data_IF_124089663466
#
_entry.id   IF_124089663466
#
_cell.length_a   1.000
_cell.length_b   1.000
_cell.length_c   1.000
_cell.angle_alpha   90.00
_cell.angle_beta   90.00
_cell.angle_gamma   90.00
#
_symmetry.space_group_name_H-M   'P 1'
#
loop_
_entity.id
_entity.type
_entity.pdbx_description
1 polymer ?
#
# COMPACT_ATOMS: atom_id res chain seq x y z
N UNK A 1 21.50 10.63 1.24
CA UNK A 1 22.75 11.87 1.34
C UNK A 1 21.91 12.62 -0.18
N UNK A 2 22.19 14.27 0.46
CA UNK A 2 22.26 14.94 -0.71
C UNK A 2 23.77 14.64 -1.62
N UNK A 3 23.59 14.70 -2.72
CA UNK A 3 24.64 14.36 -3.53
C UNK A 3 24.87 15.63 -4.63
N UNK A 4 24.08 16.82 -3.89
CA UNK A 4 24.43 18.38 -5.06
C UNK A 4 23.84 18.27 -6.26
N UNK A 5 23.42 18.95 -7.18
CA UNK A 5 22.77 19.16 -8.42
C UNK A 5 21.23 18.78 -8.59
N UNK A 6 20.26 18.53 -7.18
CA UNK A 6 19.17 18.27 -7.48
C UNK A 6 18.95 16.44 -6.99
N UNK A 7 20.49 15.76 -7.16
CA UNK A 7 20.53 14.39 -6.62
C UNK A 7 20.33 14.65 -5.32
N UNK A 8 19.37 13.34 -4.40
CA UNK A 8 19.31 12.77 -3.33
C UNK A 8 19.31 11.19 -3.56
N UNK A 9 20.63 10.44 -3.07
CA UNK A 9 20.63 9.23 -2.86
C UNK A 9 20.63 8.49 -1.52
N UNK A 10 19.60 7.51 -1.41
CA UNK A 10 19.42 6.88 -0.40
C UNK A 10 20.14 5.24 -0.63
N UNK A 11 20.92 4.67 0.52
CA UNK A 11 21.18 3.00 -0.08
C UNK A 11 20.85 2.85 1.43
N UNK A 12 20.31 1.28 1.39
CA UNK A 12 19.70 0.56 2.47
C UNK A 12 18.65 0.02 2.39
N UNK A 13 17.75 -0.34 3.06
CA UNK A 13 16.55 -0.48 3.59
C UNK A 13 15.66 1.01 3.55
N UNK A 14 14.77 0.82 2.55
CA UNK A 14 13.65 1.85 2.62
C UNK A 14 11.92 1.54 2.20
N UNK A 15 11.24 2.55 2.87
CA UNK A 15 9.78 2.35 2.25
C UNK A 15 10.10 2.35 1.20
N UNK A 16 8.27 2.00 0.16
CA UNK A 16 8.74 1.79 -1.30
C UNK A 16 8.03 3.67 -1.36
N UNK A 17 8.75 3.87 -2.64
CA UNK A 17 8.67 5.13 -3.41
C UNK A 17 6.94 5.41 -4.12
N UNK A 18 6.38 3.99 -4.07
CA UNK A 18 5.41 3.74 -4.64
C UNK A 18 3.80 3.71 -4.33
N UNK A 19 2.61 4.26 -5.06
CA UNK A 19 1.71 4.18 -4.27
C UNK A 19 1.12 5.11 -3.86
N UNK A 20 0.36 5.56 -3.02
CA UNK A 20 -0.35 6.72 -2.19
C UNK A 20 -0.23 6.39 -0.75
N UNK A 21 -0.85 5.64 -0.30
CA UNK A 21 -0.68 5.19 0.95
C UNK A 21 1.02 4.49 1.05
N UNK A 22 1.10 5.02 2.45
CA UNK A 22 2.37 4.84 3.49
C UNK A 22 2.24 3.99 4.61
N UNK A 23 3.52 3.34 4.70
CA UNK A 23 3.99 1.86 5.84
C UNK A 23 3.02 2.70 6.69
N UNK A 24 4.15 4.31 7.05
CA UNK A 24 4.04 4.67 8.02
C UNK A 24 2.55 5.08 8.48
N UNK A 25 2.02 4.47 9.51
CA UNK A 25 0.82 5.07 10.15
C UNK A 25 0.30 6.34 10.27
N UNK A 26 1.12 7.33 10.82
CA UNK A 26 0.43 9.22 11.10
C UNK A 26 0.60 9.26 9.38
N UNK A 27 1.00 9.10 8.55
CA UNK A 27 1.15 9.62 7.09
C UNK A 27 -0.25 8.96 6.33
N UNK A 28 -1.21 8.24 6.85
CA UNK A 28 -2.45 7.96 6.16
C UNK A 28 -3.57 8.29 6.67
N UNK A 29 -4.59 8.73 6.32
CA UNK A 29 -5.77 9.46 6.29
C UNK A 29 -6.59 8.43 7.34
N UNK A 30 -6.94 7.24 7.14
CA UNK A 30 -7.37 6.33 7.47
C UNK A 30 -5.97 5.34 8.44
N UNK A 31 -7.38 4.57 9.42
CA UNK A 31 -6.08 3.81 10.29
C UNK A 31 -5.76 2.06 9.48
N UNK A 32 -7.11 1.95 8.85
CA UNK A 32 -7.04 0.31 7.67
C UNK A 32 -6.62 0.92 6.56
N UNK A 33 -5.75 -0.16 5.78
CA UNK A 33 -4.79 0.26 4.56
C UNK A 33 -5.71 -0.34 3.35
N UNK A 34 -5.44 0.20 2.64
CA UNK A 34 -6.45 -0.43 0.92
C UNK A 34 -6.12 -1.50 0.87
N UNK A 35 -6.41 -2.42 0.15
CA UNK A 35 -6.03 -3.60 -0.38
C UNK A 35 -4.53 -3.62 -1.40
N UNK A 36 -4.63 -2.61 -2.31
CA UNK A 36 -3.60 -1.53 -2.85
C UNK A 36 -2.78 -1.80 -2.39
N UNK A 37 -2.11 -1.04 -1.36
CA UNK A 37 -1.04 -1.30 -0.53
C UNK A 37 -0.91 -2.69 0.06
N UNK A 38 -1.84 -3.26 0.63
CA UNK A 38 -1.69 -4.65 1.32
C UNK A 38 -1.20 -5.85 0.42
N UNK A 39 -2.24 -5.61 -0.85
CA UNK A 39 -1.70 -6.90 -1.14
C UNK A 39 -1.45 -6.69 -2.55
N UNK A 40 -1.21 -5.51 -3.16
CA UNK A 40 -1.17 -4.97 -4.65
C UNK A 40 0.99 -4.45 -4.94
N UNK A 41 0.80 -3.59 -4.00
CA UNK A 41 2.09 -3.14 -3.63
C UNK A 41 3.18 -3.69 -2.74
N UNK A 42 4.52 -3.41 -2.96
CA UNK A 42 5.74 -3.59 -1.95
C UNK A 42 5.46 -2.22 -0.61
N UNK A 43 6.12 -2.78 0.56
CA UNK A 43 6.28 -2.33 1.96
C UNK A 43 7.53 -1.51 1.49
N UNK A 44 8.26 -2.51 0.97
CA UNK A 44 10.04 -1.92 1.64
C UNK A 44 10.56 -2.34 0.13
N UNK A 45 11.91 -1.63 0.05
CA UNK A 45 12.98 -1.96 -0.58
C UNK A 45 14.21 -2.35 -0.14
N UNK A 46 14.85 -3.05 -0.78
CA UNK A 46 16.65 -2.85 0.21
C UNK A 46 17.51 -2.80 -0.87
N UNK A 47 18.41 -1.56 -0.83
CA UNK A 47 18.99 -1.50 -2.35
C UNK A 47 19.53 0.16 -2.25
N UNK A 48 19.58 0.30 -3.56
CA UNK A 48 20.29 2.10 -3.65
C UNK A 48 18.81 3.01 -4.91
N UNK A 49 18.57 4.01 -4.55
CA UNK A 49 17.41 4.56 -5.29
C UNK A 49 18.28 6.08 -4.99
N UNK A 50 18.15 6.55 -6.84
CA UNK A 50 18.37 8.04 -6.75
C UNK A 50 16.73 8.77 -6.62
N UNK A 51 17.03 9.78 -6.30
CA UNK A 51 15.98 10.92 -6.48
C UNK A 51 16.46 12.36 -7.09
N UNK A 52 15.79 12.35 -8.43
CA UNK A 52 16.53 13.95 -9.15
C UNK A 52 15.51 14.26 -9.28
N UNK A 53 15.51 15.98 -8.60
CA UNK A 53 15.30 17.07 -8.93
C UNK A 53 15.49 17.56 -10.28
N UNK A 54 14.46 17.48 -11.49
CA UNK A 54 14.63 17.92 -12.71
C UNK A 54 14.54 19.37 -12.66
N UNK A 55 13.33 20.17 -12.28
CA UNK A 55 12.82 21.58 -11.87
C UNK A 55 11.91 21.60 -11.17
N UNK A 56 11.14 23.13 -10.66
CA UNK A 56 9.82 23.15 -9.71
C UNK A 56 9.01 21.97 -9.55
N UNK A 57 8.48 21.30 -11.21
CA UNK A 57 7.67 20.60 -11.44
C UNK A 57 8.03 19.34 -11.64
N UNK A 58 8.90 18.86 -12.30
CA UNK A 58 9.54 17.62 -12.40
C UNK A 58 10.46 16.68 -10.89
N UNK A 59 10.10 15.64 -10.95
CA UNK A 59 11.31 14.74 -10.15
C UNK A 59 11.43 13.42 -10.81
N UNK A 60 12.63 12.38 -10.91
CA UNK A 60 12.72 11.17 -11.15
C UNK A 60 13.47 10.70 -10.74
N UNK A 61 12.80 9.66 -10.41
CA UNK A 61 13.42 8.17 -8.97
C UNK A 61 14.05 7.24 -10.24
N UNK A 62 15.05 6.69 -9.74
CA UNK A 62 15.62 5.22 -10.19
C UNK A 62 16.26 4.41 -8.80
N UNK A 63 16.55 3.55 -9.34
CA UNK A 63 17.24 2.54 -8.55
C UNK A 63 17.41 0.90 -8.87
N UNK A 64 18.52 0.28 -8.03
CA UNK A 64 18.14 -1.03 -7.86
C UNK A 64 18.30 -1.53 -6.68
N UNK A 65 17.34 -2.74 -6.88
CA UNK A 65 16.89 -3.09 -5.68
C UNK A 65 17.43 -4.57 -5.09
N UNK A 66 17.10 -5.22 -4.57
CA UNK A 66 17.81 -6.48 -4.02
C UNK A 66 16.90 -7.33 -2.95
N UNK A 67 17.23 -8.95 -2.95
CA UNK A 67 15.77 -9.42 -2.19
C UNK A 67 14.54 -9.37 -2.93
N UNK A 68 13.42 -10.21 -2.62
CA UNK A 68 12.33 -10.13 -3.11
C UNK A 68 11.02 -9.19 -3.42
N UNK A 69 11.64 -9.00 -4.84
CA UNK A 69 10.77 -7.47 -5.07
C UNK A 69 8.86 -7.54 -4.83
N UNK A 70 8.25 -8.61 -4.42
CA UNK A 70 7.01 -8.65 -3.75
C UNK A 70 6.75 -7.29 -2.73
N UNK A 71 7.69 -7.28 -1.76
CA UNK A 71 7.71 -6.34 -1.12
C UNK A 71 6.77 -6.60 0.40
N UNK A 72 6.30 -8.10 0.55
CA UNK A 72 5.17 -8.27 1.68
C UNK A 72 5.83 -8.00 2.50
N UNK A 73 5.51 -8.61 3.71
CA UNK A 73 5.51 -8.17 5.26
C UNK A 73 7.04 -8.49 5.69
N UNK A 74 7.78 -8.93 4.36
CA UNK A 74 8.87 -10.36 4.86
C UNK A 74 9.95 -9.38 3.37
N UNK A 75 9.28 -8.35 2.51
CA UNK A 75 10.13 -8.69 1.08
C UNK A 75 11.26 -7.41 1.09
N UNK A 76 11.34 -6.84 2.30
CA UNK A 76 12.96 -6.21 2.47
C UNK A 76 13.92 -7.06 3.40
N UNK A 77 13.67 -8.08 3.90
CA UNK A 77 14.59 -8.59 5.21
C UNK A 77 15.26 -9.83 4.24
N UNK A 78 14.19 -10.19 3.02
CA UNK A 78 15.49 -11.24 2.24
C UNK A 78 16.53 -10.69 2.33
N UNK A 79 17.47 -11.51 2.54
CA UNK A 79 18.89 -11.36 2.71
C UNK A 79 19.77 -11.92 1.50
N UNK A 80 19.24 -12.37 0.38
CA UNK A 80 19.48 -12.75 -0.86
C UNK A 80 20.10 -11.53 -1.77
N UNK A 81 21.14 -11.53 -1.50
CA UNK A 81 21.90 -10.62 -2.57
C UNK A 81 22.18 -10.93 -4.11
N UNK A 82 21.61 -12.15 -4.25
CA UNK A 82 21.35 -12.10 -6.11
C UNK A 82 20.37 -11.92 -6.23
N UNK A 83 18.98 -12.37 -6.01
CA UNK A 83 18.22 -11.46 -5.90
C UNK A 83 17.95 -9.97 -6.74
N UNK A 84 18.19 -9.42 -7.92
CA UNK A 84 18.32 -8.04 -8.30
C UNK A 84 17.09 -7.34 -9.18
N UNK A 85 16.62 -6.88 -9.07
CA UNK A 85 15.42 -5.95 -9.36
C UNK A 85 15.76 -4.76 -9.83
N UNK A 86 14.68 -3.59 -10.39
CA UNK A 86 14.91 -2.13 -10.73
C UNK A 86 13.59 -1.68 -10.14
N UNK A 87 13.75 -0.23 -9.46
CA UNK A 87 12.35 0.34 -9.76
C UNK A 87 12.81 1.79 -10.19
N UNK A 88 11.64 2.68 -10.89
CA UNK A 88 12.11 3.43 -11.39
C UNK A 88 10.23 4.45 -11.71
N UNK A 89 10.88 5.59 -11.67
CA UNK A 89 9.19 6.77 -11.67
C UNK A 89 9.31 8.15 -11.81
N UNK A 90 8.15 8.98 -12.32
CA UNK A 90 8.62 10.30 -12.46
C UNK A 90 7.33 10.48 -11.38
N UNK A 91 8.00 12.12 -11.18
CA UNK A 91 6.53 12.87 -10.56
C UNK A 91 6.52 14.26 -11.18
N UNK A 92 5.36 14.56 -10.81
CA UNK A 92 5.01 15.87 -11.65
C UNK A 92 4.12 16.49 -10.63
N UNK A 93 3.83 17.75 -10.29
CA UNK A 93 3.27 18.42 -9.67
C UNK A 93 2.87 19.93 -10.54
N UNK A 94 2.21 20.48 -10.76
CA UNK A 94 1.20 21.90 -11.78
C UNK A 94 2.04 23.14 -10.54
N UNK A 95 2.17 23.53 -11.25
CA UNK A 95 2.46 25.05 -10.76
C UNK A 95 2.20 25.82 -9.94
N UNK A 96 0.60 25.94 -9.64
CA UNK A 96 -0.20 25.86 -8.25
C UNK A 96 -0.10 25.24 -6.91
N UNK A 97 0.79 23.85 -7.71
CA UNK A 97 0.82 22.67 -6.52
C UNK A 97 -0.93 22.28 -5.96
N UNK A 98 -1.88 22.43 -7.02
CA UNK A 98 -3.01 21.85 -6.19
C UNK A 98 -2.92 20.63 -7.01
N UNK A 99 -2.16 20.18 -8.18
CA UNK A 99 -2.19 18.60 -9.27
C UNK A 99 -0.73 17.91 -8.79
N UNK A 100 -1.11 16.72 -8.59
CA UNK A 100 0.27 15.77 -8.55
C UNK A 100 0.25 14.70 -9.23
N UNK A 101 0.75 14.27 -9.79
CA UNK A 101 0.92 12.91 -10.55
C UNK A 101 2.36 12.09 -10.35
N UNK A 102 1.91 11.14 -9.85
CA UNK A 102 3.13 9.74 -9.67
C UNK A 102 2.74 8.49 -10.65
N UNK A 103 3.63 8.54 -11.12
CA UNK A 103 3.82 7.00 -12.25
C UNK A 103 5.04 5.98 -11.82
N UNK A 104 5.09 4.93 -11.26
CA UNK A 104 6.32 4.60 -11.04
C UNK A 104 5.88 2.94 -10.99
N UNK A 105 7.11 2.37 -11.36
CA UNK A 105 7.24 1.13 -11.47
C UNK A 105 8.55 -0.10 -10.97
N UNK A 106 8.28 -1.50 -10.30
CA UNK A 106 9.39 -1.90 -9.81
C UNK A 106 9.01 -3.25 -10.69
N UNK A 107 10.43 -3.95 -10.74
CA UNK A 107 10.53 -5.31 -11.04
C UNK A 107 11.76 -6.15 -10.35
N UNK A 108 11.76 -7.53 -10.37
CA UNK A 108 12.61 -8.20 -10.14
C UNK A 108 11.95 -9.60 -9.83
N UNK A 109 12.31 -10.14 -8.70
CA UNK A 109 12.00 -12.10 -8.46
C UNK A 109 11.44 -11.47 -7.40
N UNK A 110 10.30 -12.93 -6.88
CA UNK A 110 10.09 -13.21 -5.62
C UNK A 110 10.89 -13.88 -5.03
N UNK A 111 10.49 -14.08 -3.91
CA UNK A 111 11.25 -14.88 -3.32
C UNK A 111 11.63 -16.49 -3.01
N UNK A 112 11.23 -16.53 -4.15
CA UNK A 112 11.53 -18.40 -5.23
C UNK A 112 11.97 -18.12 -6.32
N UNK A 113 12.06 -17.00 -6.44
CA UNK A 113 12.85 -16.66 -8.08
C UNK A 113 12.06 -17.02 -9.21
N UNK A 114 10.42 -16.22 -9.42
CA UNK A 114 10.01 -16.16 -9.82
C UNK A 114 10.18 -14.44 -10.40
N UNK A 115 9.81 -14.41 -11.98
CA UNK A 115 9.57 -13.04 -12.46
C UNK A 115 8.61 -11.96 -11.98
N UNK A 116 8.41 -10.95 -10.93
CA UNK A 116 7.82 -9.87 -10.81
C UNK A 116 7.61 -9.08 -10.88
N UNK A 117 6.88 -8.10 -11.41
CA UNK A 117 6.59 -6.52 -11.74
C UNK A 117 5.09 -5.88 -11.51
N UNK A 118 5.39 -4.53 -11.07
CA UNK A 118 3.81 -3.63 -11.06
C UNK A 118 4.29 -2.50 -11.34
N UNK A 119 3.39 -1.80 -11.76
CA UNK A 119 3.08 -0.45 -11.80
C UNK A 119 2.30 0.17 -11.02
N UNK A 120 2.28 1.87 -10.36
CA UNK A 120 1.47 2.17 -9.71
C UNK A 120 1.48 3.75 -10.35
N UNK A 121 -0.23 4.44 -10.50
CA UNK A 121 -0.24 5.34 -11.05
C UNK A 121 -1.00 6.34 -10.03
N UNK A 122 -0.91 7.78 -9.82
CA UNK A 122 -1.22 8.32 -8.34
C UNK A 122 -1.52 9.59 -9.05
N UNK A 123 -3.02 9.97 -9.29
CA UNK A 123 -2.67 11.24 -9.55
C UNK A 123 -3.93 12.18 -7.61
N UNK A 124 -3.22 13.15 -7.58
CA UNK A 124 -3.99 14.02 -6.17
C UNK A 124 -3.85 15.40 -7.32
N UNK A 125 -5.36 15.89 -6.79
CA UNK A 125 -6.29 17.19 -7.18
C UNK A 125 -6.89 17.37 -5.93
N UNK A 126 -6.34 18.74 -4.98
CA UNK A 126 -7.34 19.66 -4.40
C UNK A 126 -8.24 20.61 -5.08
N UNK A 127 -9.01 20.12 -5.26
CA UNK A 127 -10.71 20.61 -5.86
C UNK A 127 -10.48 21.74 -4.76
N UNK A 128 -10.68 22.13 -3.71
CA UNK A 128 -10.54 23.43 -3.19
C UNK A 128 -9.57 23.49 -2.25
N UNK A 129 -9.72 24.40 -1.44
CA UNK A 129 -8.55 24.49 -0.05
C UNK A 129 -8.51 23.56 0.73
N UNK A 130 -10.28 22.99 0.74
CA UNK A 130 -10.65 22.18 2.16
C UNK A 130 -11.01 20.52 1.20
N UNK A 131 -10.73 20.45 -0.08
CA UNK A 131 -11.35 19.24 -0.54
C UNK A 131 -10.09 18.80 -1.44
N UNK A 132 -9.61 17.22 -0.74
CA UNK A 132 -8.46 16.74 -1.55
C UNK A 132 -9.16 15.41 -2.33
N UNK A 133 -8.95 15.18 -3.75
CA UNK A 133 -9.34 13.95 -4.26
C UNK A 133 -7.74 13.36 -4.63
N UNK A 134 -7.79 12.12 -4.51
CA UNK A 134 -6.09 10.78 -4.88
C UNK A 134 -7.23 9.88 -5.78
N UNK A 135 -6.88 9.56 -6.57
CA UNK A 135 -7.65 8.18 -7.41
C UNK A 135 -5.91 7.84 -7.39
N UNK A 136 -5.98 6.40 -7.66
CA UNK A 136 -4.70 5.34 -7.25
C UNK A 136 -4.94 4.12 -8.41
N UNK A 137 -3.96 3.66 -9.01
CA UNK A 137 -4.31 2.60 -9.51
C UNK A 137 -2.99 1.61 -9.41
N UNK A 138 -3.04 0.95 -9.41
CA UNK A 138 -1.70 -0.78 -9.46
C UNK A 138 -2.31 -1.65 -10.91
N UNK A 139 -1.25 -2.08 -10.59
CA UNK A 139 -1.22 -3.21 -12.37
C UNK A 139 0.17 -4.24 -11.77
N UNK A 140 -0.46 -5.26 -11.89
CA UNK A 140 0.93 -6.25 -11.17
C UNK A 140 0.91 -7.59 -12.19
N UNK A 141 2.10 -8.38 -12.69
CA UNK A 141 2.21 -9.73 -13.06
C UNK A 141 3.31 -10.58 -12.14
N UNK A 142 2.96 -11.66 -12.32
CA UNK A 142 3.96 -12.47 -11.71
C UNK A 142 4.05 -13.81 -12.43
N UNK A 143 4.85 -14.48 -12.82
CA UNK A 143 5.28 -15.47 -14.35
C UNK A 143 6.02 -16.51 -13.45
N UNK A 144 5.16 -18.00 -13.73
CA UNK A 144 5.56 -19.19 -13.48
C UNK A 144 5.98 -19.33 -11.81
N UNK A 145 4.10 -18.73 -11.25
CA UNK A 145 3.91 -18.81 -10.07
C UNK A 145 3.73 -20.14 -9.49
N UNK A 146 3.64 -20.84 -8.27
CA UNK A 146 2.95 -22.16 -7.91
C UNK A 146 1.72 -21.67 -7.59
N UNK A 147 1.05 -22.07 -8.14
CA UNK A 147 -0.60 -22.47 -7.10
C UNK A 147 -1.32 -23.00 -7.14
N UNK A 148 -1.26 -23.96 -6.23
CA UNK A 148 -1.77 -25.14 -6.18
C UNK A 148 -0.45 -26.01 -6.24
N UNK A 149 -1.41 -26.80 -7.05
CA UNK A 149 -0.50 -28.04 -7.55
C UNK A 149 -0.25 -27.74 -9.04
N UNK A 150 -0.07 -26.54 -9.89
CA UNK A 150 -0.06 -25.77 -11.04
C UNK A 150 1.04 -25.35 -11.72
N UNK A 151 1.75 -24.57 -12.13
CA UNK A 151 2.53 -23.39 -12.52
C UNK A 151 1.86 -22.61 -13.35
N UNK A 152 1.78 -21.08 -12.82
CA UNK A 152 0.73 -20.34 -13.92
C UNK A 152 1.42 -18.53 -13.60
N UNK A 153 0.92 -18.03 -14.43
CA UNK A 153 0.78 -16.65 -14.10
C UNK A 153 0.22 -16.20 -13.04
N UNK A 154 -0.08 -15.57 -12.27
CA UNK A 154 -0.66 -14.45 -11.78
C UNK A 154 -0.82 -13.30 -11.94
N UNK A 155 -1.75 -12.42 -11.99
CA UNK A 155 -2.47 -11.20 -12.54
C UNK A 155 -3.34 -10.17 -10.83
N UNK A 156 -2.71 -9.28 -10.78
CA UNK A 156 -3.83 -8.53 -10.18
C UNK A 156 -4.03 -6.54 -10.63
N UNK A 157 -5.01 -6.04 -10.04
CA UNK A 157 -4.83 -4.87 -10.61
C UNK A 157 -6.18 -4.05 -9.39
N UNK A 158 -6.04 -2.72 -9.09
CA UNK A 158 -6.76 -2.21 -8.40
C UNK A 158 -7.08 -0.92 -8.55
N UNK A 159 -8.54 -0.36 -8.31
CA UNK A 159 -8.43 1.25 -8.42
C UNK A 159 -8.90 1.72 -6.68
N UNK A 160 -8.45 2.92 -6.89
CA UNK A 160 -8.90 3.05 -5.44
C UNK A 160 -9.04 4.89 -5.34
N UNK A 161 -9.69 5.10 -4.19
CA UNK A 161 -10.47 6.36 -4.42
C UNK A 161 -10.32 6.94 -3.39
N UNK A 162 -9.65 8.33 -2.67
CA UNK A 162 -10.11 9.01 -1.54
C UNK A 162 -10.50 10.23 -2.12
N UNK A 163 -11.47 10.89 -0.97
CA UNK A 163 -11.82 12.05 -0.88
C UNK A 163 -12.08 12.35 0.44
N UNK A 164 -11.07 13.64 0.72
CA UNK A 164 -11.09 14.25 2.31
C UNK A 164 -11.58 15.19 2.01
N UNK A 165 -12.19 16.24 3.06
CA UNK A 165 -12.78 17.77 3.57
C UNK A 165 -12.70 17.47 5.21
N UNK A 166 -11.67 19.13 5.01
CA UNK A 166 -11.57 19.72 6.06
C UNK A 166 -12.66 20.41 6.50
N UNK A 167 -13.69 19.90 7.30
CA UNK A 167 -14.69 20.63 7.90
C UNK A 167 -14.39 21.29 8.42
N UNK A 168 -13.40 21.56 10.15
CA UNK A 168 -12.74 22.46 11.11
C UNK A 168 -11.34 22.53 10.59
N UNK A 169 -10.93 23.41 11.46
CA UNK A 169 -9.50 23.84 11.63
C UNK A 169 -8.49 22.20 11.96
N UNK A 170 -9.49 21.28 13.15
CA UNK A 170 -9.24 20.51 13.82
C UNK A 170 -9.94 18.96 13.70
N UNK A 171 -10.75 18.97 12.59
CA UNK A 171 -11.55 18.09 12.15
C UNK A 171 -11.57 17.76 10.39
N UNK A 172 -11.31 16.47 9.94
CA UNK A 172 -11.67 15.98 8.67
C UNK A 172 -11.79 15.16 8.77
N UNK A 173 -13.12 14.77 7.67
CA UNK A 173 -13.78 13.17 7.33
C UNK A 173 -13.30 13.13 5.85
N UNK A 174 -13.35 11.83 5.79
CA UNK A 174 -13.17 11.33 4.53
C UNK A 174 -13.89 9.85 4.01
N UNK A 175 -13.61 9.88 3.18
CA UNK A 175 -14.21 8.27 2.28
C UNK A 175 -12.92 7.86 1.38
N UNK A 176 -12.97 6.28 1.29
CA UNK A 176 -12.16 5.63 0.49
C UNK A 176 -12.72 4.75 -0.40
N UNK A 177 -12.87 4.58 -1.62
CA UNK A 177 -13.48 3.40 -1.65
C UNK A 177 -12.56 3.17 -3.15
N UNK A 178 -12.52 1.32 -2.97
CA UNK A 178 -11.48 0.45 -3.67
C UNK A 178 -12.70 -0.84 -4.22
N UNK A 179 -11.73 -1.02 -5.64
CA UNK A 179 -11.94 -2.35 -5.96
C UNK A 179 -10.81 -2.75 -6.15
N UNK A 180 -10.11 -4.02 -5.98
CA UNK A 180 -8.90 -5.12 -6.15
C UNK A 180 -9.57 -6.04 -6.84
N UNK A 181 -9.08 -6.57 -7.86
CA UNK A 181 -9.03 -7.61 -8.51
C UNK A 181 -7.66 -8.83 -8.39
N UNK A 182 -8.21 -9.78 -7.58
CA UNK A 182 -6.77 -10.73 -7.45
C UNK A 182 -6.96 -11.83 -8.32
N UNK A 183 -6.57 -12.22 -9.53
CA UNK A 183 -7.17 -12.99 -10.80
C UNK A 183 -7.11 -13.83 -10.72
N UNK A 184 -5.83 -14.35 -9.68
CA UNK A 184 -5.46 -15.81 -10.03
C UNK A 184 -5.12 -16.18 -7.90
N UNK A 185 -5.53 -15.33 -7.35
CA UNK A 185 -6.18 -15.73 -6.15
C UNK A 185 -4.70 -15.57 -5.00
N UNK A 186 -3.36 -15.44 -5.87
CA UNK A 186 -2.17 -15.24 -5.58
C UNK A 186 -1.97 -14.16 -4.46
N UNK A 187 -2.74 -12.96 -4.16
CA UNK A 187 -2.12 -11.93 -4.13
C UNK A 187 -2.65 -11.36 -2.26
N UNK A 188 -4.42 -11.68 -1.94
CA UNK A 188 -5.01 -11.88 -0.90
C UNK A 188 -4.92 -12.59 0.01
N UNK A 189 -4.88 -14.17 -0.16
CA UNK A 189 -4.89 -15.25 0.19
C UNK A 189 -3.23 -16.23 -0.37
N UNK A 190 -2.40 -15.30 -0.59
CA UNK A 190 -1.45 -16.33 -0.84
C UNK A 190 -1.08 -17.29 0.13
N UNK A 191 -0.98 -18.66 0.32
CA UNK A 191 -0.57 -19.63 1.02
C UNK A 191 0.94 -19.17 1.69
N UNK A 192 1.59 -18.60 0.62
CA UNK A 192 2.62 -18.12 1.19
C UNK A 192 3.13 -16.99 2.55
N UNK A 193 2.57 -15.86 2.30
CA UNK A 193 1.87 -14.98 3.33
C UNK A 193 1.33 -15.46 4.62
N UNK A 194 0.53 -16.62 4.27
CA UNK A 194 -0.03 -17.07 5.62
C UNK A 194 1.12 -18.26 6.07
N UNK A 195 1.65 -18.79 5.68
CA UNK A 195 2.78 -19.48 6.27
C UNK A 195 3.57 -19.03 6.65
N UNK A 196 4.46 -17.81 6.22
CA UNK A 196 4.66 -17.01 6.62
C UNK A 196 4.40 -16.11 7.74
N UNK A 197 3.52 -15.85 7.83
CA UNK A 197 3.23 -15.64 9.47
C UNK A 197 2.77 -16.42 10.87
N UNK A 198 2.32 -17.79 9.74
CA UNK A 198 2.19 -19.12 10.85
C UNK A 198 3.84 -19.36 11.33
N UNK A 199 4.70 -19.20 10.54
CA UNK A 199 6.54 -19.64 10.94
C UNK A 199 7.00 -19.09 12.19
N UNK A 200 6.45 -17.66 11.73
CA UNK A 200 7.35 -16.94 12.71
C UNK A 200 6.90 -16.30 14.15
N UNK A 201 5.53 -16.82 14.15
CA UNK A 201 4.90 -16.83 15.58
C UNK A 201 4.52 -17.90 16.01
N UNK A 202 4.95 -19.16 15.77
CA UNK A 202 5.10 -20.42 16.22
C UNK A 202 3.17 -20.94 16.14
N UNK A 203 2.73 -20.31 15.56
CA UNK A 203 0.98 -20.34 15.43
C UNK A 203 0.88 -21.83 14.03
N UNK A 204 0.59 -22.67 14.99
CA UNK A 204 0.50 -24.26 13.85
C UNK A 204 -0.96 -23.86 13.55
N UNK A 205 -1.11 -23.18 12.35
CA UNK A 205 -2.52 -23.62 11.25
C UNK A 205 -3.17 -25.08 11.07
N UNK A 206 -4.38 -25.29 12.10
CA UNK A 206 -4.62 -26.81 12.50
C UNK A 206 -5.75 -26.63 10.92
N UNK A 207 -6.17 -25.97 10.09
CA UNK A 207 -6.97 -26.14 8.81
C UNK A 207 -5.85 -26.53 7.98
N UNK A 208 -6.68 -27.08 6.27
CA UNK A 208 -6.14 -27.09 5.20
C UNK A 208 -5.67 -25.99 4.85
N UNK A 209 -4.66 -25.21 4.74
CA UNK A 209 -4.53 -23.70 4.07
C UNK A 209 -4.80 -24.18 2.73
N UNK A 210 -5.34 -23.70 1.87
CA UNK A 210 -5.94 -23.84 0.54
C UNK A 210 -4.94 -23.61 -0.39
N UNK A 211 -3.85 -24.87 -0.96
CA UNK A 211 -2.87 -24.30 -1.57
C UNK A 211 -3.18 -23.70 -3.10
N UNK A 212 -4.66 -23.65 -3.45
CA UNK A 212 -5.15 -23.20 -4.41
C UNK A 212 -5.42 -21.81 -4.26
N UNK A 213 -4.78 -20.79 -5.05
CA UNK A 213 -4.94 -19.15 -4.61
C UNK A 213 -6.94 -19.21 -4.95
N UNK A 214 -7.43 -18.28 -4.30
CA UNK A 214 -8.80 -17.94 -4.01
C UNK A 214 -9.20 -16.46 -5.11
N UNK A 215 -9.23 -16.89 -6.49
CA UNK A 215 -9.61 -15.65 -7.42
C UNK A 215 -11.17 -15.33 -6.90
N UNK A 216 -10.51 -13.54 -6.89
CA UNK A 216 -11.27 -13.02 -6.27
C UNK A 216 -11.65 -11.38 -6.74
N UNK A 217 -13.06 -10.41 -6.82
CA UNK A 217 -12.73 -9.29 -7.18
C UNK A 217 -13.22 -8.71 -5.03
N UNK A 218 -12.65 -8.04 -4.54
CA UNK A 218 -12.55 -7.07 -2.82
C UNK A 218 -12.68 -6.31 -3.53
N UNK A 219 -13.74 -5.77 -2.90
CA UNK A 219 -14.75 -3.93 -3.09
C UNK A 219 -14.54 -3.85 -1.54
N UNK A 220 -13.75 -2.42 -0.81
CA UNK A 220 -13.93 -1.58 0.25
C UNK A 220 -14.50 -0.61 0.57
N UNK A 221 -15.16 0.03 1.05
CA UNK A 221 -15.51 1.61 1.18
C UNK A 221 -15.22 1.59 2.63
N UNK A 222 -14.19 2.51 2.86
CA UNK A 222 -13.88 3.05 4.24
C UNK A 222 -14.84 4.49 4.10
N UNK A 223 -15.23 4.74 5.67
CA UNK A 223 -15.50 5.94 6.45
C UNK A 223 -14.34 6.46 7.55
N UNK A 224 -13.93 7.60 7.10
CA UNK A 224 -13.09 7.67 8.70
C UNK A 224 -13.25 9.47 8.62
N UNK A 225 -12.22 9.84 10.03
CA UNK A 225 -12.65 10.96 10.64
C UNK A 225 -10.93 11.30 11.41
N UNK A 226 -10.15 12.63 10.73
CA UNK A 226 -9.11 13.10 11.65
C UNK A 226 -9.66 13.79 12.40
N UNK A 227 -9.44 13.78 14.29
CA UNK A 227 -9.99 14.49 14.92
C UNK A 227 -8.32 14.57 15.97
N UNK A 228 -8.04 16.02 16.03
CA UNK A 228 -6.74 16.49 16.54
C UNK A 228 -7.55 17.41 17.67
N UNK A 229 -7.64 16.69 19.02
CA UNK A 229 -7.97 17.58 19.97
C UNK A 229 -7.66 18.34 20.61
N UNK A 230 -5.87 18.27 20.95
CA UNK A 230 -5.22 19.42 21.89
C UNK A 230 -5.76 20.90 21.59
N UNK A 231 -6.05 21.14 20.25
CA UNK A 231 -6.65 23.00 19.99
C UNK A 231 -8.00 23.00 20.82
N UNK A 232 -8.86 22.36 20.72
CA UNK A 232 -9.95 22.69 21.37
C UNK A 232 -9.94 22.15 22.83
N UNK A 233 -9.68 21.31 23.25
CA UNK A 233 -9.42 20.94 24.61
C UNK A 233 -8.25 21.81 25.64
N UNK A 234 -7.72 22.71 24.50
CA UNK A 234 -6.35 24.00 25.16
C UNK A 234 -5.40 22.90 26.14
N UNK A 235 -4.75 21.70 25.79
CA UNK A 235 -3.73 21.25 26.27
C UNK A 235 -2.48 21.51 26.14
N UNK A 236 -1.95 22.12 27.06
CA UNK A 236 -0.44 22.28 26.97
C UNK A 236 0.62 21.41 27.18
N UNK A 237 0.23 20.46 26.87
CA UNK A 237 1.41 18.77 27.29
C UNK A 237 1.67 18.88 25.16
N UNK A 238 2.43 19.29 25.09
CA UNK A 238 3.71 19.86 23.32
C UNK A 238 3.44 18.21 23.24
N UNK A 239 3.59 16.43 23.54
CA UNK A 239 2.90 15.64 22.95
C UNK A 239 1.78 15.43 22.17
N UNK A 240 0.56 15.75 23.14
CA UNK A 240 -0.46 15.94 22.92
C UNK A 240 -1.07 16.98 22.25
N UNK A 241 -0.08 17.70 21.75
CA UNK A 241 -0.86 18.60 20.51
C UNK A 241 -0.46 18.24 19.20
N UNK A 242 -0.11 16.67 19.19
CA UNK A 242 0.37 16.39 17.79
C UNK A 242 -0.60 15.33 17.84
N UNK A 243 -1.53 14.69 18.90
CA UNK A 243 -2.44 13.60 19.18
C UNK A 243 -3.30 13.74 17.52
N UNK A 244 -3.43 12.52 16.89
CA UNK A 244 -4.40 12.63 15.96
C UNK A 244 -5.52 11.43 16.56
N UNK A 245 -6.66 11.57 16.57
CA UNK A 245 -7.32 10.39 16.84
C UNK A 245 -8.28 10.38 15.70
N UNK A 246 -8.67 8.79 15.27
CA UNK A 246 -9.11 8.83 13.95
C UNK A 246 -9.63 7.13 14.13
N UNK A 247 -11.12 7.35 14.25
CA UNK A 247 -12.33 6.42 14.11
C UNK A 247 -12.33 5.93 12.37
N UNK A 248 -12.76 4.98 12.29
CA UNK A 248 -13.17 4.20 10.93
C UNK A 248 -14.27 3.16 11.16
N UNK A 249 -14.73 3.28 10.10
CA UNK A 249 -15.33 2.42 9.90
C UNK A 249 -15.61 2.03 8.48
N UNK A 250 -15.48 0.78 8.49
CA UNK A 250 -14.99 -0.08 6.86
C UNK A 250 -15.87 -1.48 6.22
N UNK A 251 -16.65 -1.37 5.53
CA UNK A 251 -17.07 -2.50 4.72
C UNK A 251 -16.66 -3.45 3.80
N UNK A 252 -16.40 -4.56 3.50
CA UNK A 252 -15.78 -5.11 2.82
C UNK A 252 -16.31 -6.12 2.16
N UNK A 253 -16.25 -5.99 1.09
CA UNK A 253 -16.89 -7.55 0.21
C UNK A 253 -15.98 -8.12 -1.18
N UNK A 254 -16.11 -9.58 -1.11
CA UNK A 254 -15.42 -10.58 -1.67
C UNK A 254 -16.07 -10.96 -3.03
N UNK A 255 -16.33 -11.25 -4.24
CA UNK A 255 -16.86 -11.70 -4.79
C UNK A 255 -16.05 -13.01 -5.68
N UNK A 256 -15.67 -14.16 -4.80
CA UNK A 256 -14.46 -15.32 -5.50
C UNK A 256 -15.70 -16.02 -6.70
N UNK A 257 -14.80 -16.86 -7.59
CA UNK A 257 -15.13 -17.17 -9.17
C UNK A 257 -15.58 -18.47 -8.19
N UNK A 258 -15.02 -19.19 -6.83
CA UNK A 258 -15.44 -20.40 -6.15
C UNK A 258 -17.15 -19.40 -5.26
N UNK A 259 -18.04 -19.36 -5.41
CA UNK A 259 -19.28 -19.77 -4.99
C UNK A 259 -19.16 -19.98 -3.23
N UNK A 260 -18.63 -21.05 -2.87
CA UNK A 260 -18.53 -21.14 -1.63
C UNK A 260 -16.79 -20.41 -0.85
N UNK A 261 -16.09 -19.56 -1.30
CA UNK A 261 -15.49 -18.50 -1.12
C UNK A 261 -15.79 -17.73 -0.56
N UNK A 262 -15.57 -17.89 1.29
CA UNK A 262 -16.14 -16.91 2.19
C UNK A 262 -14.62 -16.61 3.48
N UNK A 263 -14.00 -15.50 2.97
CA UNK A 263 -13.24 -14.94 3.08
C UNK A 263 -13.25 -14.26 4.75
N UNK A 264 -13.93 -14.00 5.24
CA UNK A 264 -14.33 -13.39 6.43
C UNK A 264 -15.39 -13.86 7.21
N UNK A 265 -14.43 -14.87 8.04
CA UNK A 265 -15.33 -15.93 9.05
C UNK A 265 -16.26 -16.01 8.46
N UNK A 266 -16.44 -17.21 7.69
CA UNK A 266 -17.46 -17.69 6.88
C UNK A 266 -18.41 -16.88 6.25
N UNK A 267 -18.13 -16.19 6.06
CA UNK A 267 -19.45 -14.68 5.29
C UNK A 267 -18.56 -14.09 3.45
N UNK A 268 -19.26 -13.58 2.96
CA UNK A 268 -18.63 -13.04 1.35
C UNK A 268 -18.38 -11.34 2.08
N UNK A 269 -18.95 -10.86 3.14
CA UNK A 269 -18.65 -9.75 3.42
C UNK A 269 -18.58 -9.09 4.90
N UNK A 270 -18.21 -7.98 4.97
CA UNK A 270 -17.54 -7.81 7.10
C UNK A 270 -17.82 -6.42 7.17
N UNK A 271 -18.06 -5.81 8.37
CA UNK A 271 -17.97 -4.64 8.75
C UNK A 271 -16.61 -4.66 10.15
N UNK A 272 -16.22 -3.74 9.92
CA UNK A 272 -15.00 -3.27 10.84
C UNK A 272 -15.09 -1.92 11.52
N UNK A 273 -15.18 -2.03 12.88
CA UNK A 273 -14.94 -0.21 13.38
C UNK A 273 -13.63 -0.49 13.68
N UNK A 274 -13.05 0.53 13.63
CA UNK A 274 -11.58 0.66 14.24
C UNK A 274 -11.58 2.13 14.77
N UNK A 275 -10.19 2.18 16.07
CA UNK A 275 -10.03 3.37 16.50
C UNK A 275 -8.65 3.44 16.75
N UNK A 276 -7.63 4.09 16.19
CA UNK A 276 -6.63 4.52 16.73
C UNK A 276 -5.78 6.06 16.83
N UNK A 277 -4.86 6.07 17.65
CA UNK A 277 -4.43 7.27 18.35
C UNK A 277 -3.11 7.44 17.35
N UNK A 278 -2.35 8.33 16.81
CA UNK A 278 -0.97 8.79 16.33
C UNK A 278 -0.61 10.55 17.33
N UNK A 279 0.71 10.03 17.67
CA UNK A 279 1.07 10.93 17.69
C UNK A 279 2.75 10.72 17.08
N UNK A 280 2.63 11.54 16.31
CA UNK A 280 4.35 12.04 15.56
C UNK A 280 4.98 12.67 16.67
N UNK A 281 6.41 11.98 16.48
CA UNK A 281 7.47 12.73 17.63
C UNK A 281 8.93 13.65 16.18
#
# INVERSE_FOLDING_TARGET
>A
VPVGNGLNVKVGHFYTPLGYETVPAPDNFFYTHAYILNSGEPFTHTGVLGNYTVNSNWSLLGGATTGSATGGWDGGFDKQLDNWGGLAGVLWTSDDKRTAANIGGTYGQTATNEPWMMYSVVLQHRITPKTHLVVHHTHGWASKIFLGNEIRNAEWYSINTHLTYSLLKDLSIGIRAERFTDRNGWRVFSPYRILSATNNKGISYAGNIPFIGAPANYYAVTLGMNWKPAKRLKVDWKPMQKLNVRPNIRYDRADGIDMAFRPFDGRKDQFLFSLDATIPF
#
